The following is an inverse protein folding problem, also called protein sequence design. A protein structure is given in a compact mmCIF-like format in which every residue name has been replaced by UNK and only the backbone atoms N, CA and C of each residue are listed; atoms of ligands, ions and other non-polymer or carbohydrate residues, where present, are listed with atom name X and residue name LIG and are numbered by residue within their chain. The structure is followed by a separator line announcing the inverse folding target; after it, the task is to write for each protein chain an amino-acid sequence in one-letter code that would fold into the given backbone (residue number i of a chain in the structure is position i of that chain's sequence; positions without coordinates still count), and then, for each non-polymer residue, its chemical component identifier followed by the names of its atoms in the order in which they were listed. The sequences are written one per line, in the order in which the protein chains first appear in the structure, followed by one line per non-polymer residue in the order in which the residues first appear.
data_IF_920231168507
#
_entry.id   IF_920231168507
#
_cell.length_a   1.000
_cell.length_b   1.000
_cell.length_c   1.000
_cell.angle_alpha   90.00
_cell.angle_beta   90.00
_cell.angle_gamma   90.00
#
_symmetry.space_group_name_H-M   'P 1'
#
loop_
_entity.id
_entity.type
_entity.pdbx_description
1 polymer ?
#
# COMPACT_ATOMS: atom_id res chain seq x y z
N UNK A 1 -10.76 10.85 1.72
CA UNK A 1 -11.68 10.60 0.22
C UNK A 1 -10.95 11.51 -0.70
N UNK A 2 -11.64 12.95 -0.30
CA UNK A 2 -11.59 13.89 -1.55
C UNK A 2 -10.44 14.36 -2.21
N UNK A 3 -9.07 14.16 -1.27
CA UNK A 3 -8.09 14.22 -1.85
C UNK A 3 -7.14 12.92 -2.61
N UNK A 4 -7.28 12.03 -2.27
CA UNK A 4 -6.38 10.95 -3.03
C UNK A 4 -7.01 9.63 -3.16
N UNK A 5 -8.27 10.23 -3.59
CA UNK A 5 -9.52 8.96 -4.09
C UNK A 5 -10.05 8.26 -2.67
N UNK A 6 -11.14 7.34 -3.23
CA UNK A 6 -12.37 6.83 -2.19
C UNK A 6 -11.70 6.19 -1.60
N UNK A 7 -11.04 5.00 -2.32
CA UNK A 7 -10.17 3.75 -1.59
C UNK A 7 -9.23 4.36 -1.31
N UNK A 8 -8.37 4.86 -0.32
CA UNK A 8 -7.22 5.53 0.08
C UNK A 8 -7.03 4.71 1.42
N UNK A 9 -7.86 4.14 1.86
CA UNK A 9 -8.12 3.02 3.55
C UNK A 9 -7.62 1.72 2.39
N UNK A 10 -7.46 1.42 0.77
CA UNK A 10 -6.81 0.17 0.92
C UNK A 10 -5.34 -0.20 0.67
N UNK A 11 -4.61 -0.89 1.04
CA UNK A 11 -3.10 -1.15 1.59
C UNK A 11 -2.52 -1.04 -0.27
N UNK A 12 -1.33 -0.36 -0.32
CA UNK A 12 -0.92 -1.06 -1.55
C UNK A 12 -1.39 -0.18 -2.95
N UNK A 13 -1.24 -0.66 -3.95
CA UNK A 13 -1.32 0.41 -5.10
C UNK A 13 -2.73 -0.17 -5.47
N UNK A 14 -4.24 -1.20 -5.21
CA UNK A 14 -5.20 -0.81 -5.13
C UNK A 14 -5.64 0.34 -4.62
N UNK A 15 -5.46 1.02 -3.24
CA UNK A 15 -6.08 1.84 -2.85
C UNK A 15 -5.54 3.48 -3.67
N UNK A 16 -5.04 3.45 -5.30
CA UNK A 16 -4.16 4.61 -5.43
C UNK A 16 -4.95 5.06 -6.26
N UNK A 17 -5.89 6.42 -6.46
CA UNK A 17 -6.39 6.76 -7.50
C UNK A 17 -5.18 7.78 -8.33
N UNK A 18 -4.86 7.82 -9.37
CA UNK A 18 -3.25 8.18 -9.89
C UNK A 18 -4.21 9.33 -10.87
N UNK A 19 -5.47 9.13 -10.90
CA UNK A 19 -6.13 10.67 -11.54
C UNK A 19 -5.82 12.14 -10.47
N UNK A 20 -5.92 11.40 -9.22
CA UNK A 20 -6.05 12.44 -8.09
C UNK A 20 -4.55 12.38 -7.28
N UNK A 21 -3.64 11.35 -7.25
CA UNK A 21 -2.24 11.46 -6.86
C UNK A 21 -1.54 11.80 -7.49
N UNK A 22 -1.48 11.80 -8.56
CA UNK A 22 -0.17 11.86 -10.23
C UNK A 22 0.95 10.85 -9.60
N UNK A 23 0.36 9.62 -8.76
CA UNK A 23 1.64 8.61 -8.70
C UNK A 23 1.27 7.81 -9.23
N UNK A 24 2.18 7.18 -10.25
CA UNK A 24 2.15 5.57 -11.44
C UNK A 24 1.82 4.28 -9.95
N UNK A 25 0.76 3.38 -10.26
CA UNK A 25 0.79 2.33 -9.63
C UNK A 25 2.17 1.74 -9.08
N UNK A 26 2.80 1.12 -10.54
CA UNK A 26 3.99 0.44 -10.06
C UNK A 26 5.00 1.46 -9.64
N UNK A 27 4.78 2.44 -8.52
CA UNK A 27 5.90 3.49 -7.42
C UNK A 27 5.06 2.84 -6.50
N UNK A 28 3.82 2.62 -5.92
CA UNK A 28 3.17 2.29 -4.72
C UNK A 28 3.41 0.62 -4.54
N UNK A 29 2.61 -0.36 -5.83
CA UNK A 29 3.64 -1.81 -6.52
C UNK A 29 4.84 -1.87 -5.43
N UNK A 30 5.56 -1.12 -5.85
CA UNK A 30 7.18 -1.39 -5.82
C UNK A 30 7.82 -1.32 -3.81
N UNK A 31 7.05 -0.05 -3.64
CA UNK A 31 7.33 0.32 -2.33
C UNK A 31 6.18 -0.70 -1.19
N UNK A 32 5.12 -1.06 -1.67
CA UNK A 32 4.09 -2.06 -0.94
C UNK A 32 4.97 -3.51 -0.57
N UNK A 33 5.62 -3.93 -1.80
CA UNK A 33 6.33 -5.13 -2.09
C UNK A 33 7.69 -5.46 -1.26
N UNK A 34 8.47 -4.25 -1.61
CA UNK A 34 9.67 -4.21 -0.88
C UNK A 34 9.30 -4.27 0.75
N UNK A 35 8.24 -3.25 1.29
CA UNK A 35 7.65 -2.66 2.64
C UNK A 35 7.46 -4.51 2.90
N UNK A 36 6.35 -5.30 2.72
CA UNK A 36 6.09 -6.42 3.13
C UNK A 36 7.24 -7.59 3.21
N UNK A 37 8.51 -7.38 1.85
CA UNK A 37 9.84 -8.53 2.21
C UNK A 37 10.63 -7.88 2.93
N UNK A 38 10.96 -6.77 3.68
CA UNK A 38 11.36 -5.93 5.15
C UNK A 38 10.60 -6.41 6.21
N UNK A 39 9.42 -6.63 6.20
CA UNK A 39 8.36 -6.92 7.37
C UNK A 39 8.46 -8.14 7.36
N UNK A 40 8.56 -9.57 6.53
CA UNK A 40 8.76 -10.82 6.65
C UNK A 40 9.85 -10.95 6.93
N UNK A 41 11.22 -10.86 6.60
CA UNK A 41 12.37 -10.90 7.71
C UNK A 41 12.32 -10.29 8.71
N UNK A 42 12.01 -9.05 8.77
CA UNK A 42 12.16 -8.74 10.50
C UNK A 42 11.42 -9.69 11.71
N UNK A 43 9.89 -9.94 11.14
CA UNK A 43 9.06 -11.21 11.92
C UNK A 43 9.28 -12.68 11.57
N UNK A 44 10.56 -13.01 10.82
CA UNK A 44 10.71 -14.32 11.20
C UNK A 44 10.30 -15.27 10.06
N UNK A 45 9.11 -14.14 9.51
CA UNK A 45 8.07 -15.26 8.15
C UNK A 45 6.76 -15.33 8.57
N UNK A 46 6.73 -14.20 9.97
CA UNK A 46 5.28 -14.38 10.89
C UNK A 46 4.37 -12.73 10.37
N UNK A 47 5.08 -12.44 9.64
CA UNK A 47 4.37 -10.81 9.79
C UNK A 47 3.49 -11.30 8.78
N UNK A 48 1.84 -10.57 9.23
CA UNK A 48 0.74 -10.24 8.95
C UNK A 48 0.25 -9.11 8.00
N UNK A 49 -0.44 -9.02 6.99
CA UNK A 49 -0.41 -7.97 6.45
C UNK A 49 -2.07 -7.80 6.28
N UNK A 50 -2.42 -6.63 6.92
CA UNK A 50 -4.02 -6.11 6.88
C UNK A 50 -4.05 -5.36 5.61
N UNK A 51 -5.32 -5.97 4.46
CA UNK A 51 -6.00 -5.13 3.90
C UNK A 51 -6.26 -3.79 3.39
N UNK A 52 -6.34 -3.29 4.67
CA UNK A 52 -6.85 -1.73 5.36
C UNK A 52 -5.76 -1.35 6.13
N UNK A 53 -5.66 0.27 5.69
CA UNK A 53 -5.02 0.78 6.50
C UNK A 53 -5.79 1.19 7.65
N UNK A 54 -5.01 0.80 9.11
CA UNK A 54 -5.49 1.16 10.05
C UNK A 54 -5.84 2.73 10.81
N UNK A 55 -6.89 3.41 10.35
CA UNK A 55 -7.09 4.56 10.86
C UNK A 55 -7.58 5.33 11.79
#
# INVERSE_FOLDING_TARGET
SHWVGKEYYIRGPDGNDIHRTNVPHIRLEFRDTIWREEMQQVYLGKAVFPRHIET
#
